data_IF_956261294721
#
_entry.id   IF_956261294721
#
_cell.length_a   1.000
_cell.length_b   1.000
_cell.length_c   1.000
_cell.angle_alpha   90.00
_cell.angle_beta   90.00
_cell.angle_gamma   90.00
#
_symmetry.space_group_name_H-M   'P 1'
#
loop_
_entity.id
_entity.type
_entity.pdbx_description
1 polymer ?
#
# COMPACT_ATOMS: atom_id res chain seq x y z
N UNK A 1 23.73 -62.31 4.47
CA UNK A 1 23.42 -60.78 4.18
C UNK A 1 23.08 -60.65 4.76
N UNK A 2 23.08 -59.54 5.76
CA UNK A 2 21.81 -59.11 6.58
C UNK A 2 21.65 -57.35 6.37
N UNK A 3 20.81 -57.24 6.18
CA UNK A 3 20.38 -55.66 6.38
C UNK A 3 19.98 -55.27 7.38
N UNK A 4 20.48 -54.28 7.85
CA UNK A 4 19.65 -53.16 9.02
C UNK A 4 19.13 -52.07 9.16
N UNK A 5 17.97 -52.20 9.20
CA UNK A 5 16.99 -51.03 9.51
C UNK A 5 17.18 -50.45 10.89
N UNK A 6 17.54 -49.20 11.20
CA UNK A 6 17.10 -49.16 12.35
C UNK A 6 17.39 -47.12 12.17
N UNK A 7 16.25 -46.36 11.97
CA UNK A 7 15.93 -45.09 13.03
C UNK A 7 14.66 -45.33 13.36
N UNK A 8 14.09 -44.34 14.33
CA UNK A 8 14.62 -43.25 15.05
C UNK A 8 15.03 -43.32 16.12
N UNK A 9 15.59 -42.47 16.63
CA UNK A 9 15.93 -41.95 18.44
C UNK A 9 15.86 -40.59 18.36
N UNK A 10 14.99 -39.98 18.77
CA UNK A 10 14.23 -38.47 18.97
C UNK A 10 14.87 -38.84 20.09
N UNK A 11 15.50 -37.90 21.05
CA UNK A 11 15.78 -37.35 22.56
C UNK A 11 16.06 -36.10 22.04
N UNK A 12 15.43 -35.18 22.46
CA UNK A 12 15.39 -33.21 23.22
C UNK A 12 16.13 -33.15 24.22
N UNK A 13 17.24 -32.56 24.15
CA UNK A 13 17.23 -31.15 25.19
C UNK A 13 18.45 -30.30 25.23
N UNK A 14 18.22 -29.24 25.02
CA UNK A 14 18.93 -28.08 25.89
C UNK A 14 20.54 -28.05 25.62
N UNK A 15 20.74 -27.02 25.25
CA UNK A 15 21.76 -26.05 25.27
C UNK A 15 21.54 -24.67 25.42
N UNK A 16 20.97 -23.84 26.77
CA UNK A 16 20.82 -22.38 25.98
C UNK A 16 21.80 -21.96 26.10
N UNK A 17 22.54 -21.44 25.14
CA UNK A 17 23.81 -20.14 25.31
C UNK A 17 23.39 -19.63 25.15
N UNK A 18 23.60 -18.57 26.08
CA UNK A 18 23.14 -17.65 26.95
C UNK A 18 23.51 -16.01 25.30
N UNK A 19 22.60 -15.56 24.94
CA UNK A 19 22.63 -14.79 23.52
C UNK A 19 22.95 -13.51 24.10
N UNK A 20 24.15 -13.03 24.19
CA UNK A 20 24.66 -11.73 25.02
C UNK A 20 23.64 -10.72 25.08
N UNK A 21 24.15 -10.06 26.07
CA UNK A 21 23.28 -8.35 25.97
C UNK A 21 22.42 -7.92 24.74
N UNK A 22 21.40 -7.95 25.04
CA UNK A 22 20.83 -6.51 23.52
C UNK A 22 21.65 -5.28 23.94
N UNK A 23 22.47 -4.81 23.25
CA UNK A 23 22.69 -3.44 22.94
C UNK A 23 21.14 -3.28 22.53
N UNK A 24 20.72 -2.00 23.20
CA UNK A 24 19.61 -1.07 23.08
C UNK A 24 19.49 -0.92 21.54
N UNK A 25 18.72 -1.50 21.15
CA UNK A 25 17.76 -0.96 19.69
C UNK A 25 18.05 0.68 19.55
N UNK A 26 18.66 0.77 19.48
CA UNK A 26 18.62 2.35 18.72
C UNK A 26 17.67 2.15 17.59
N UNK A 27 16.27 2.64 17.73
CA UNK A 27 15.38 3.25 16.75
C UNK A 27 15.98 4.21 15.98
N UNK A 28 16.68 3.87 14.94
CA UNK A 28 16.99 5.26 13.96
C UNK A 28 15.68 6.55 13.49
N UNK A 29 15.64 7.20 14.22
CA UNK A 29 14.76 8.20 13.89
C UNK A 29 14.68 8.44 12.62
N UNK A 30 14.32 7.91 11.38
CA UNK A 30 14.06 8.19 10.48
C UNK A 30 13.82 7.12 9.42
N UNK A 31 13.41 5.95 9.61
CA UNK A 31 12.94 5.11 8.86
C UNK A 31 11.49 5.71 8.06
N UNK A 32 10.86 6.38 7.70
CA UNK A 32 10.16 6.84 6.90
C UNK A 32 8.91 5.36 6.71
N UNK A 33 7.73 5.49 7.22
CA UNK A 33 6.81 4.57 6.78
C UNK A 33 6.75 4.13 5.32
N UNK A 34 7.77 3.16 5.01
CA UNK A 34 7.72 2.90 3.64
C UNK A 34 6.31 2.05 3.48
N UNK A 35 5.32 2.48 3.24
CA UNK A 35 3.87 2.64 3.17
C UNK A 35 3.67 0.96 3.49
N UNK A 36 3.24 -0.27 4.61
CA UNK A 36 2.92 -1.10 4.26
C UNK A 36 2.22 -1.57 3.02
N UNK A 37 1.82 -2.30 1.87
CA UNK A 37 0.82 -2.64 0.87
C UNK A 37 -0.64 -2.46 1.52
N UNK A 38 -0.75 -2.99 2.88
CA UNK A 38 -1.88 -2.88 3.25
C UNK A 38 -2.51 -0.77 3.68
N UNK A 39 -1.73 -0.51 4.06
CA UNK A 39 -1.39 0.75 4.54
C UNK A 39 -2.05 2.08 3.43
N UNK A 40 -1.13 1.57 2.03
CA UNK A 40 -1.61 2.21 0.71
C UNK A 40 -3.13 1.77 0.29
N UNK A 41 -3.17 0.51 0.41
CA UNK A 41 -4.67 0.22 0.52
C UNK A 41 -5.64 0.80 0.92
N UNK A 42 -5.86 0.97 2.42
CA UNK A 42 -5.91 1.64 3.33
C UNK A 42 -6.13 3.13 3.01
N UNK A 43 -5.01 4.03 2.86
CA UNK A 43 -5.11 5.04 2.09
C UNK A 43 -6.05 5.37 0.72
N UNK A 44 -5.37 4.56 0.13
CA UNK A 44 -7.13 4.43 -1.51
C UNK A 44 -8.08 4.49 -0.88
N UNK A 45 -8.89 3.71 0.24
CA UNK A 45 -10.01 3.45 0.42
C UNK A 45 -10.38 4.86 1.01
N UNK A 46 -9.62 5.40 1.97
CA UNK A 46 -9.72 6.66 2.93
C UNK A 46 -10.03 7.93 2.11
N UNK A 47 -9.17 7.84 0.80
CA UNK A 47 -9.21 9.00 -0.45
C UNK A 47 -10.57 8.73 -1.07
N UNK A 48 -10.88 7.37 -1.47
CA UNK A 48 -12.51 7.34 -2.35
C UNK A 48 -13.11 7.69 -1.23
N UNK A 49 -13.61 7.90 -0.22
CA UNK A 49 -14.78 7.72 0.80
C UNK A 49 -14.60 9.82 1.09
N UNK A 50 -13.55 10.28 0.75
CA UNK A 50 -13.60 11.64 0.71
C UNK A 50 -14.09 12.40 -0.58
N UNK A 51 -13.87 11.28 -1.81
CA UNK A 51 -13.81 11.73 -2.92
C UNK A 51 -15.08 11.11 -3.99
N UNK A 52 -16.71 10.86 -3.49
CA UNK A 52 -17.68 10.27 -4.01
C UNK A 52 -18.28 10.18 -5.22
N UNK A 53 -17.19 10.95 -6.27
CA UNK A 53 -17.13 10.35 -7.48
C UNK A 53 -15.99 10.17 -8.01
N UNK A 54 -15.55 9.34 -7.24
CA UNK A 54 -14.10 8.99 -7.94
C UNK A 54 -13.86 7.51 -7.57
N UNK A 55 -13.00 6.78 -8.40
CA UNK A 55 -12.54 5.39 -7.75
C UNK A 55 -11.21 5.29 -7.90
N UNK A 56 -10.90 5.09 -6.47
CA UNK A 56 -9.31 5.59 -5.95
C UNK A 56 -8.47 3.53 -5.90
N UNK A 57 -7.48 3.36 -6.25
CA UNK A 57 -7.11 1.67 -6.56
C UNK A 57 -5.61 1.88 -6.61
N UNK A 58 -5.16 0.98 -5.30
CA UNK A 58 -3.64 0.73 -5.28
C UNK A 58 -3.30 -0.49 -6.16
N UNK A 59 -2.54 0.15 -7.04
CA UNK A 59 -1.78 -1.21 -7.73
C UNK A 59 -0.43 -1.70 -7.45
N UNK A 60 -0.29 -2.55 -6.40
CA UNK A 60 0.66 -2.86 -5.65
C UNK A 60 1.85 -3.22 -6.64
N UNK A 61 1.67 -3.65 -7.81
CA UNK A 61 3.16 -3.97 -8.77
C UNK A 61 3.43 -2.88 -9.72
N UNK A 62 2.98 -1.73 -10.00
CA UNK A 62 3.02 -0.54 -10.57
C UNK A 62 3.73 0.70 -9.25
N UNK A 63 3.48 0.02 -7.83
CA UNK A 63 3.88 0.72 -6.65
C UNK A 63 2.87 2.53 -7.20
N UNK A 64 1.62 2.53 -7.71
CA UNK A 64 0.98 3.24 -8.07
C UNK A 64 -0.48 3.93 -7.57
N UNK A 65 -0.80 4.56 -7.57
CA UNK A 65 -2.44 5.19 -6.93
C UNK A 65 -3.00 5.36 -8.88
N UNK A 66 -4.45 5.05 -8.79
CA UNK A 66 -4.71 4.87 -9.86
C UNK A 66 -6.43 5.49 -9.55
N UNK A 67 -6.82 6.13 -10.68
CA UNK A 67 -8.22 7.05 -9.74
C UNK A 67 -9.00 7.31 -11.26
N UNK A 68 -10.54 7.05 -11.22
CA UNK A 68 -11.26 7.09 -12.10
C UNK A 68 -12.48 8.05 -12.00
N UNK A 69 -12.99 8.54 -12.44
CA UNK A 69 -13.57 10.06 -12.58
C UNK A 69 -15.12 9.13 -13.07
N UNK A 70 -16.01 8.77 -11.96
CA UNK A 70 -17.66 8.07 -11.74
C UNK A 70 -18.67 9.23 -13.09
N UNK A 71 -18.54 10.38 -13.21
CA UNK A 71 -19.18 11.03 -13.85
C UNK A 71 -18.84 11.40 -15.18
N UNK A 72 -17.76 11.21 -16.07
CA UNK A 72 -17.64 11.25 -17.19
C UNK A 72 -17.74 9.74 -17.65
N UNK A 73 -18.77 10.11 -18.76
CA UNK A 73 -19.64 8.92 -19.32
C UNK A 73 -19.11 8.17 -20.53
N UNK A 74 -17.65 8.99 -21.20
CA UNK A 74 -17.13 8.51 -21.71
C UNK A 74 -15.46 8.53 -22.01
N UNK A 75 -15.36 7.31 -21.09
CA UNK A 75 -14.04 6.31 -20.78
C UNK A 75 -13.10 7.53 -20.82
N UNK A 76 -13.20 8.08 -19.28
CA UNK A 76 -12.02 8.87 -19.11
C UNK A 76 -10.66 8.02 -19.23
N UNK A 77 -9.71 8.68 -19.41
CA UNK A 77 -8.65 7.83 -19.43
C UNK A 77 -8.12 7.99 -17.59
N UNK A 78 -7.59 7.17 -17.14
CA UNK A 78 -7.43 7.08 -15.56
C UNK A 78 -6.26 8.01 -15.33
N UNK A 79 -6.19 8.51 -14.70
CA UNK A 79 -5.14 9.03 -13.83
C UNK A 79 -3.77 8.46 -12.89
N UNK A 80 -2.74 8.54 -13.18
CA UNK A 80 -2.39 7.41 -11.89
C UNK A 80 -0.92 8.25 -11.36
N UNK A 81 -0.77 8.04 -10.21
CA UNK A 81 0.26 9.06 -9.77
C UNK A 81 1.21 7.61 -8.65
N UNK A 82 2.53 7.82 -8.36
CA UNK A 82 3.16 7.79 -7.37
C UNK A 82 2.97 7.54 -5.63
N UNK A 83 2.61 8.80 -5.87
CA UNK A 83 1.96 9.74 -4.68
C UNK A 83 0.70 10.05 -4.51
N UNK A 84 -0.14 10.24 -2.99
CA UNK A 84 -1.14 10.74 -3.40
C UNK A 84 -1.36 11.75 -3.38
N UNK A 85 -0.52 13.23 -3.26
CA UNK A 85 -0.25 14.55 -3.34
C UNK A 85 -0.45 14.86 -4.90
N UNK A 86 -0.03 13.97 -5.95
CA UNK A 86 0.15 14.45 -7.25
C UNK A 86 -1.44 14.03 -7.65
N UNK A 87 -2.34 12.69 -7.06
CA UNK A 87 -3.35 11.80 -7.26
C UNK A 87 -4.24 13.16 -7.02
N UNK A 88 -4.35 13.71 -6.14
CA UNK A 88 -5.12 14.43 -5.46
C UNK A 88 -5.13 15.77 -6.13
N UNK A 89 -4.15 16.48 -6.61
CA UNK A 89 -3.66 17.61 -7.56
C UNK A 89 -4.49 17.25 -8.93
N UNK A 90 -4.19 16.03 -9.80
CA UNK A 90 -4.56 15.42 -10.78
C UNK A 90 -6.44 15.56 -10.67
N UNK A 91 -6.86 15.39 -9.77
CA UNK A 91 -8.13 14.67 -9.60
C UNK A 91 -8.90 16.26 -9.37
N UNK A 92 -8.12 17.53 -8.67
CA UNK A 92 -8.35 18.66 -8.53
C UNK A 92 -8.53 19.36 -9.68
N UNK A 93 -7.49 19.22 -10.36
CA UNK A 93 -7.55 19.90 -11.72
C UNK A 93 -8.54 19.30 -12.92
N UNK A 94 -8.85 18.11 -13.00
CA UNK A 94 -10.21 17.34 -13.40
C UNK A 94 -11.13 17.63 -12.97
N UNK A 95 -12.06 18.08 -12.12
CA UNK A 95 -12.94 18.41 -11.18
C UNK A 95 -13.05 20.38 -11.98
N UNK A 96 -12.07 20.89 -11.84
CA UNK A 96 -11.97 22.05 -12.52
C UNK A 96 -12.07 21.88 -14.08
N UNK A 97 -11.61 21.35 -14.42
CA UNK A 97 -11.82 21.60 -16.32
C UNK A 97 -13.41 21.05 -16.52
N UNK A 98 -14.00 20.21 -15.47
CA UNK A 98 -15.19 19.54 -15.74
C UNK A 98 -16.49 20.74 -15.01
N UNK A 99 -16.08 21.13 -13.81
CA UNK A 99 -16.82 22.08 -13.78
C UNK A 99 -17.79 22.90 -14.68
N UNK A 100 -19.04 23.39 -14.89
CA UNK A 100 -19.53 24.34 -15.46
C UNK A 100 -19.38 25.46 -15.23
N UNK A 101 -18.55 26.11 -16.26
CA UNK A 101 -18.76 27.61 -15.89
C UNK A 101 -20.04 28.44 -15.53
N UNK A 102 -19.42 28.87 -14.36
CA UNK A 102 -20.40 29.78 -13.64
C UNK A 102 -21.43 30.50 -14.62
N UNK A 103 -22.32 30.24 -15.31
CA UNK A 103 -23.28 31.17 -16.09
C UNK A 103 -24.07 32.33 -15.03
N UNK A 104 -22.81 32.97 -14.62
CA UNK A 104 -23.54 34.44 -14.03
C UNK A 104 -24.77 34.51 -15.28
N UNK A 105 -25.82 34.51 -14.91
CA UNK A 105 -27.61 35.17 -15.21
C UNK A 105 -27.72 36.62 -14.88
#
# INVERSE_FOLDING_TARGET
>A
MATPAKDPGHVRRRGHRRRGAEPARTDPPGAEPAASPDSATELARDLESGHPGWVILWRRWARRYWAFPLWIANAPEPIEAGHVQDLLAQMSDIELQHSPPATNG
#
